data_IF_832616528738
#
_entry.id   IF_832616528738
#
_cell.length_a   1.000
_cell.length_b   1.000
_cell.length_c   1.000
_cell.angle_alpha   90.00
_cell.angle_beta   90.00
_cell.angle_gamma   90.00
#
_symmetry.space_group_name_H-M   'P 1'
#
loop_
_entity.id
_entity.type
_entity.pdbx_description
1 polymer ?
#
# COMPACT_ATOMS: atom_id res chain seq x y z
N UNK A 1 -9.60 -2.66 -5.25
CA UNK A 1 -8.75 -2.09 -5.19
C UNK A 1 -7.91 -2.85 -6.29
N UNK A 2 -6.84 -2.18 -7.18
CA UNK A 2 -6.31 -2.12 -8.40
C UNK A 2 -4.95 -2.09 -7.73
N UNK A 3 -4.12 -3.26 -8.53
CA UNK A 3 -2.76 -2.74 -8.82
C UNK A 3 -2.27 -2.60 -9.94
N UNK A 4 -1.64 -1.59 -10.38
CA UNK A 4 -1.15 -1.16 -11.65
C UNK A 4 0.06 -1.26 -11.63
N UNK A 5 0.45 -1.72 -13.18
CA UNK A 5 2.27 -1.28 -13.54
C UNK A 5 2.15 0.13 -13.66
N UNK A 6 3.66 0.53 -14.23
CA UNK A 6 4.20 1.84 -14.22
C UNK A 6 3.92 2.25 -15.83
N UNK A 7 3.11 1.78 -16.17
CA UNK A 7 2.23 1.79 -17.28
C UNK A 7 0.81 2.36 -17.43
N UNK A 8 0.17 2.34 -16.41
CA UNK A 8 -1.04 2.15 -16.03
C UNK A 8 -1.72 1.25 -16.31
N UNK A 9 -1.82 0.33 -16.76
CA UNK A 9 -2.12 -1.43 -16.95
C UNK A 9 -2.42 -2.23 -15.75
N UNK A 10 -3.65 -2.64 -15.32
CA UNK A 10 -3.79 -3.23 -14.45
C UNK A 10 -2.89 -4.30 -14.39
N UNK A 11 -2.56 -4.96 -13.32
CA UNK A 11 -1.84 -6.16 -12.75
C UNK A 11 -2.98 -7.38 -12.67
N UNK A 12 -3.93 -6.88 -11.32
CA UNK A 12 -4.34 -7.50 -10.29
C UNK A 12 -5.95 -6.44 -9.88
N UNK A 13 -6.93 -7.51 -9.33
CA UNK A 13 -8.09 -6.61 -8.88
C UNK A 13 -8.74 -7.54 -7.43
N UNK A 14 -8.91 -6.74 -6.46
CA UNK A 14 -9.95 -7.32 -5.30
C UNK A 14 -10.36 -6.75 -5.10
N UNK A 15 -11.54 -7.27 -3.95
CA UNK A 15 -12.30 -6.09 -3.04
C UNK A 15 -11.05 -5.37 -2.06
N UNK A 16 -11.34 -4.68 -1.67
CA UNK A 16 -10.22 -4.14 -0.26
C UNK A 16 -10.16 -4.79 1.02
N UNK A 17 -11.32 -5.54 1.27
CA UNK A 17 -11.44 -6.66 2.20
C UNK A 17 -10.59 -7.45 2.27
N UNK A 18 -10.24 -8.08 1.30
CA UNK A 18 -9.30 -9.68 0.67
C UNK A 18 -8.12 -9.05 0.74
N UNK A 19 -7.38 -7.49 0.56
CA UNK A 19 -6.28 -6.89 0.54
C UNK A 19 -5.75 -7.05 2.25
N UNK A 20 -4.60 -7.86 2.31
CA UNK A 20 -3.51 -7.70 3.98
C UNK A 20 -2.43 -6.80 3.28
N UNK A 21 -2.53 -5.98 4.41
CA UNK A 21 -0.72 -4.82 4.19
C UNK A 21 0.07 -4.87 5.31
N UNK A 22 0.96 -4.68 4.84
CA UNK A 22 2.24 -5.08 5.91
C UNK A 22 3.80 -4.01 5.40
N UNK A 23 3.94 -3.56 6.46
CA UNK A 23 5.32 -2.74 6.36
C UNK A 23 6.40 -3.71 6.78
N UNK A 24 7.33 -4.18 5.67
CA UNK A 24 8.47 -4.81 5.26
C UNK A 24 9.40 -4.61 6.44
N UNK A 25 10.49 -5.05 7.46
CA UNK A 25 11.24 -4.77 8.32
C UNK A 25 12.62 -4.65 7.58
N UNK A 26 12.89 -5.35 6.35
CA UNK A 26 14.06 -5.33 5.50
C UNK A 26 14.10 -4.05 4.39
N UNK A 27 12.99 -3.81 4.43
CA UNK A 27 12.30 -2.26 3.23
C UNK A 27 12.53 -1.04 3.55
N UNK A 28 13.04 0.16 2.36
CA UNK A 28 12.94 1.18 3.22
C UNK A 28 11.18 1.96 3.38
N UNK A 29 10.99 2.97 4.20
CA UNK A 29 9.72 3.68 4.53
C UNK A 29 8.52 3.94 3.44
N UNK A 30 9.21 3.65 2.25
CA UNK A 30 8.30 4.12 1.29
C UNK A 30 8.12 2.66 0.83
N UNK A 31 8.28 1.89 1.44
CA UNK A 31 7.90 0.21 0.92
C UNK A 31 6.97 -0.49 1.76
N UNK A 32 5.95 -1.04 0.96
CA UNK A 32 4.51 -1.72 1.14
C UNK A 32 4.72 -3.05 1.18
N UNK A 33 4.04 -4.31 1.51
CA UNK A 33 4.16 -5.75 1.46
C UNK A 33 2.51 -5.67 1.48
N UNK A 34 1.84 -6.04 -0.09
CA UNK A 34 0.16 -6.20 -0.35
C UNK A 34 0.22 -7.92 -0.76
N UNK A 35 -0.83 -8.64 0.37
CA UNK A 35 -1.21 -9.75 0.09
C UNK A 35 -2.69 -9.71 -0.70
N UNK A 36 -2.52 -10.10 -2.24
CA UNK A 36 -4.02 -10.14 -2.81
C UNK A 36 -4.15 -11.06 -4.00
N UNK A 37 -5.41 -11.55 -3.18
CA UNK A 37 -5.78 -12.78 -3.39
C UNK A 37 -4.74 -14.40 -3.32
N UNK A 38 -3.96 -14.28 -2.33
CA UNK A 38 -2.52 -15.54 -2.17
C UNK A 38 -1.82 -14.85 -2.88
N UNK A 39 -1.67 -13.67 -3.91
CA UNK A 39 -0.49 -13.69 -4.16
C UNK A 39 0.16 -12.04 -3.57
N UNK A 40 1.61 -12.20 -3.80
CA UNK A 40 2.58 -11.03 -2.62
C UNK A 40 3.43 -10.13 -3.55
N UNK A 41 2.91 -8.96 -3.27
CA UNK A 41 3.74 -7.94 -3.85
C UNK A 41 4.19 -6.90 -2.99
N UNK A 42 5.24 -6.30 -3.76
CA UNK A 42 6.25 -5.84 -2.89
C UNK A 42 5.98 -4.04 -3.76
N UNK A 43 4.96 -3.41 -2.79
CA UNK A 43 4.84 -1.61 -3.94
C UNK A 43 6.15 -0.48 -3.73
N UNK A 44 6.22 0.74 -4.03
CA UNK A 44 6.99 1.28 -4.36
C UNK A 44 5.74 2.17 -4.17
N UNK A 45 6.30 3.40 -3.11
CA UNK A 45 5.12 4.88 -2.58
C UNK A 45 5.51 5.80 -2.99
N UNK A 46 5.55 6.30 -3.94
CA UNK A 46 6.65 6.83 -4.58
C UNK A 46 6.25 8.70 -5.00
N UNK A 47 5.13 8.56 -4.47
CA UNK A 47 4.43 10.23 -4.81
C UNK A 47 4.19 11.28 -4.02
N UNK A 48 5.13 11.44 -2.33
CA UNK A 48 5.18 12.85 -1.28
C UNK A 48 5.70 11.72 -0.23
N UNK A 49 6.84 11.18 -0.18
CA UNK A 49 6.80 11.29 1.25
C UNK A 49 7.42 12.58 1.87
N UNK A 50 6.96 12.81 3.23
CA UNK A 50 7.87 14.27 3.56
C UNK A 50 9.14 14.58 3.17
N UNK A 51 9.96 15.43 3.12
CA UNK A 51 11.11 15.79 3.04
C UNK A 51 11.31 15.79 4.80
N UNK A 52 12.48 15.10 4.90
CA UNK A 52 13.47 14.95 6.15
C UNK A 52 13.20 16.27 6.73
N UNK A 53 12.65 16.37 7.79
CA UNK A 53 11.66 17.17 8.77
C UNK A 53 10.70 18.44 8.53
N UNK A 54 10.04 17.74 7.40
CA UNK A 54 8.53 17.82 7.21
C UNK A 54 7.57 17.14 8.10
N UNK A 55 6.34 17.81 8.63
CA UNK A 55 5.68 16.94 9.17
C UNK A 55 4.74 15.81 8.35
N UNK A 56 4.62 14.56 8.51
CA UNK A 56 4.22 13.73 8.07
C UNK A 56 4.05 12.16 8.13
N UNK A 57 3.31 11.31 8.53
CA UNK A 57 3.71 9.53 7.80
C UNK A 57 3.92 9.76 6.94
N UNK A 58 4.97 8.90 6.32
CA UNK A 58 5.70 8.04 5.36
C UNK A 58 4.31 7.83 4.41
N UNK A 59 4.82 7.53 3.08
CA UNK A 59 3.49 7.21 1.88
C UNK A 59 3.17 5.78 2.60
N UNK A 60 4.31 5.16 2.94
CA UNK A 60 3.72 3.71 3.03
C UNK A 60 2.98 3.31 4.45
N UNK A 61 3.03 4.31 5.17
CA UNK A 61 2.43 4.27 6.43
C UNK A 61 0.88 4.77 6.46
N UNK A 62 0.73 5.94 5.55
CA UNK A 62 -0.39 5.98 5.42
C UNK A 62 -1.09 5.36 4.00
N UNK A 63 -0.90 4.46 3.37
CA UNK A 63 -1.39 3.90 2.10
C UNK A 63 -2.20 2.58 3.58
N UNK A 64 -0.63 2.21 4.39
CA UNK A 64 -1.66 0.80 5.17
C UNK A 64 -2.29 1.16 6.21
N UNK A 65 -2.67 2.65 6.56
CA UNK A 65 -3.87 2.86 7.40
C UNK A 65 -4.97 3.46 6.76
N UNK A 66 -4.76 3.91 5.18
CA UNK A 66 -6.38 3.87 3.98
C UNK A 66 -6.97 2.49 3.99
N UNK A 67 -5.71 1.49 3.68
CA UNK A 67 -6.49 0.15 3.22
C UNK A 67 -7.12 -0.62 4.53
N UNK A 68 -6.42 -0.48 5.68
CA UNK A 68 -6.79 -0.78 7.31
C UNK A 68 -8.74 0.21 7.29
N UNK A 69 -8.78 1.11 7.04
CA UNK A 69 -9.81 2.35 7.25
C UNK A 69 -10.59 1.36 6.14
N UNK A 70 -10.55 0.87 4.91
CA UNK A 70 -11.00 0.72 3.89
C UNK A 70 -11.47 -0.69 4.17
N UNK A 71 -11.30 -1.56 4.85
CA UNK A 71 -11.48 -2.99 5.35
C UNK A 71 -12.40 -2.96 6.13
N UNK A 72 -12.28 -2.13 7.29
CA UNK A 72 -12.95 -2.08 8.40
C UNK A 72 -14.41 -0.88 8.02
N UNK A 73 -14.48 -0.49 7.31
CA UNK A 73 -15.73 0.92 6.72
C UNK A 73 -17.05 -0.59 6.47
N UNK A 74 -16.81 -1.76 6.25
CA UNK A 74 -18.28 -2.45 5.83
C UNK A 74 -18.48 -3.41 7.10
N UNK A 75 -18.73 -3.15 8.02
CA UNK A 75 -19.03 -4.06 9.40
C UNK A 75 -20.50 -3.82 9.44
#
# INVERSE_FOLDING_TARGET
MELLTSYGSEIDSAPVQAVRVSRPWFAPQDRALADLDGKRYLLTLGERDPAPGEPGPPAARRFIEAVRRAAGRRA
#
